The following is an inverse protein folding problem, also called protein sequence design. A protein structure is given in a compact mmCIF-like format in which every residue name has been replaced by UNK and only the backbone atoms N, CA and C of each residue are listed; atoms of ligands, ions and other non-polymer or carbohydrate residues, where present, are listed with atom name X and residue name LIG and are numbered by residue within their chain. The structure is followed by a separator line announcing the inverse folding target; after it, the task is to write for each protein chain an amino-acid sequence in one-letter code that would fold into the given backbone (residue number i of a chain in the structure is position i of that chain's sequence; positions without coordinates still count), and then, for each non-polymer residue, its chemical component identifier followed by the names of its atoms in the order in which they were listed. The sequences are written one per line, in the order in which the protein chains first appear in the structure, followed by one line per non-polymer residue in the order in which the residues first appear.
data_IF_747941800446
#
_entry.id   IF_747941800446
#
_cell.length_a   1.000
_cell.length_b   1.000
_cell.length_c   1.000
_cell.angle_alpha   90.00
_cell.angle_beta   90.00
_cell.angle_gamma   90.00
#
_symmetry.space_group_name_H-M   'P 1'
#
loop_
_entity.id
_entity.type
_entity.pdbx_description
1 polymer ?
#
# COMPACT_ATOMS: atom_id res chain seq x y z
N UNK A 1 1.33 30.16 25.49
CA UNK A 1 1.02 28.89 24.66
C UNK A 1 1.92 29.13 23.47
N UNK A 2 2.58 28.12 23.36
CA UNK A 2 3.89 28.14 22.43
C UNK A 2 3.05 26.60 21.12
N UNK A 3 2.40 27.30 20.42
CA UNK A 3 1.56 26.76 19.37
C UNK A 3 2.63 25.56 18.80
N UNK A 4 3.61 25.82 18.50
CA UNK A 4 4.80 24.25 17.98
C UNK A 4 4.72 23.17 18.70
N UNK A 5 4.92 23.83 20.16
CA UNK A 5 5.02 22.17 21.01
C UNK A 5 3.35 21.63 21.11
N UNK A 6 2.24 22.51 21.09
CA UNK A 6 0.74 21.67 21.14
C UNK A 6 0.41 20.93 19.74
N UNK A 7 1.32 21.46 18.40
CA UNK A 7 1.14 20.78 17.13
C UNK A 7 2.03 19.93 16.88
N UNK A 8 2.86 19.33 17.45
CA UNK A 8 3.83 18.05 17.90
C UNK A 8 3.20 17.03 18.31
N UNK A 9 1.97 16.82 19.12
CA UNK A 9 0.87 15.83 19.29
C UNK A 9 0.18 15.14 18.04
N UNK A 10 0.71 16.16 16.90
CA UNK A 10 -0.51 15.72 15.77
C UNK A 10 0.73 15.90 14.45
N UNK A 11 1.25 14.13 14.09
CA UNK A 11 1.74 13.97 13.66
C UNK A 11 1.61 14.57 12.18
N UNK A 12 0.37 14.73 11.58
CA UNK A 12 -0.04 15.65 10.51
C UNK A 12 -1.05 16.43 11.22
N UNK A 13 -1.18 17.70 10.52
CA UNK A 13 -2.60 18.36 10.86
C UNK A 13 -3.43 19.22 9.44
N UNK A 14 -3.89 19.94 10.40
CA UNK A 14 -4.87 20.98 8.87
C UNK A 14 -5.02 22.17 10.28
N UNK A 15 -5.81 23.22 9.59
CA UNK A 15 -6.32 24.56 9.88
C UNK A 15 -7.15 24.04 11.04
N UNK A 16 -7.78 22.92 11.04
CA UNK A 16 -8.98 22.56 12.02
C UNK A 16 -8.59 22.22 13.44
N UNK A 17 -7.21 21.95 13.57
CA UNK A 17 -6.13 21.72 14.74
C UNK A 17 -5.72 23.29 15.59
N UNK A 18 -5.43 24.16 14.07
CA UNK A 18 -4.92 25.13 14.93
C UNK A 18 -5.80 25.99 14.88
N UNK A 19 -6.73 26.05 14.75
CA UNK A 19 -8.04 26.93 14.69
C UNK A 19 -8.97 26.28 15.96
N UNK A 20 -8.97 25.41 16.80
CA UNK A 20 -9.07 25.03 17.94
C UNK A 20 -8.27 25.44 18.94
N UNK A 21 -7.19 26.17 19.22
CA UNK A 21 -5.95 26.31 20.09
C UNK A 21 -6.74 28.06 19.97
N UNK A 22 -7.28 28.36 19.19
CA UNK A 22 -7.30 30.10 19.14
C UNK A 22 -9.03 30.72 18.87
N UNK A 23 -9.28 31.81 19.78
CA UNK A 23 -10.63 32.22 19.95
C UNK A 23 -11.07 32.89 18.25
N UNK A 24 -9.81 32.59 17.48
CA UNK A 24 -10.30 33.71 15.86
C UNK A 24 -9.49 33.02 14.88
N UNK A 25 -9.83 32.43 13.82
CA UNK A 25 -9.64 31.82 12.34
C UNK A 25 -8.34 33.07 12.24
N UNK A 26 -8.82 34.30 12.07
CA UNK A 26 -7.63 35.31 11.38
C UNK A 26 -6.45 34.75 12.10
N UNK A 27 -6.11 34.92 13.58
CA UNK A 27 -5.19 34.82 14.56
C UNK A 27 -4.22 33.38 14.55
N UNK A 28 -5.01 32.26 14.59
CA UNK A 28 -4.81 31.00 14.01
C UNK A 28 -3.73 30.45 12.90
N UNK A 29 -3.87 31.21 11.90
CA UNK A 29 -3.82 31.93 10.38
C UNK A 29 -2.49 32.60 10.51
N UNK A 30 -2.64 33.31 11.11
CA UNK A 30 -1.50 34.11 10.94
C UNK A 30 -0.19 33.45 12.37
N UNK A 31 -0.60 32.83 13.37
CA UNK A 31 0.51 31.83 14.07
C UNK A 31 0.77 30.66 12.89
N UNK A 32 -0.16 30.18 12.09
CA UNK A 32 0.54 28.79 11.52
C UNK A 32 1.09 29.65 10.12
N UNK A 33 1.18 31.18 9.60
CA UNK A 33 2.33 31.46 8.90
C UNK A 33 3.17 32.31 9.19
N UNK A 34 3.29 32.62 10.64
CA UNK A 34 4.64 32.95 11.26
C UNK A 34 5.53 31.33 11.24
N UNK A 35 5.16 30.13 11.79
CA UNK A 35 5.79 28.74 12.16
C UNK A 35 6.07 28.70 10.67
N UNK A 36 5.14 28.69 9.54
CA UNK A 36 6.04 28.19 8.36
C UNK A 36 6.85 28.92 7.92
N UNK A 37 6.92 30.75 8.28
CA UNK A 37 7.89 31.19 7.69
C UNK A 37 9.63 30.91 8.49
N UNK A 38 9.22 30.43 10.14
CA UNK A 38 10.59 30.20 10.85
C UNK A 38 10.68 28.67 10.19
N UNK A 39 10.40 28.15 9.45
CA UNK A 39 10.40 26.55 8.71
C UNK A 39 10.78 25.79 10.23
N UNK A 40 9.37 25.89 11.08
CA UNK A 40 9.12 24.91 11.93
C UNK A 40 7.93 24.25 11.88
N UNK A 41 7.11 24.21 11.11
CA UNK A 41 6.45 23.84 10.34
C UNK A 41 6.65 23.80 8.20
N UNK A 42 6.01 22.37 8.20
CA UNK A 42 5.80 22.14 6.29
C UNK A 42 4.67 22.32 6.23
N UNK A 43 4.30 22.66 5.12
CA UNK A 43 3.00 22.28 4.14
C UNK A 43 3.46 21.24 3.54
N UNK A 44 2.87 19.92 3.95
CA UNK A 44 2.56 18.12 3.10
C UNK A 44 2.21 18.82 1.49
N UNK A 45 0.64 19.44 1.80
CA UNK A 45 0.06 19.85 0.59
C UNK A 45 -1.13 20.61 1.19
N UNK A 46 -2.07 21.31 -0.07
CA UNK A 46 -2.80 22.21 0.61
C UNK A 46 -3.85 21.52 1.48
N UNK A 47 -4.11 22.77 2.66
CA UNK A 47 -4.34 22.32 4.14
C UNK A 47 -3.92 21.51 4.74
N UNK A 48 -2.85 20.90 4.59
CA UNK A 48 -2.06 19.51 5.15
C UNK A 48 -0.84 19.80 6.02
N UNK A 49 -0.26 19.69 6.63
CA UNK A 49 0.93 20.37 7.45
C UNK A 49 1.70 19.31 8.47
N UNK A 50 2.87 19.50 8.98
CA UNK A 50 3.61 18.70 9.49
C UNK A 50 4.38 19.37 10.24
N UNK A 51 4.61 19.14 11.65
CA UNK A 51 6.04 19.63 11.55
C UNK A 51 7.27 19.37 11.66
N UNK A 52 8.35 20.78 12.15
CA UNK A 52 9.84 20.12 11.85
C UNK A 52 10.26 19.55 12.85
N UNK A 53 11.03 18.41 12.72
CA UNK A 53 11.54 18.01 14.19
C UNK A 53 13.01 18.58 14.25
N UNK A 54 13.10 19.14 15.60
CA UNK A 54 14.22 19.69 16.17
C UNK A 54 15.22 18.50 16.13
N UNK A 55 14.95 17.12 15.71
CA UNK A 55 16.31 16.13 15.97
C UNK A 55 16.79 16.65 14.74
N UNK A 56 16.68 16.55 14.02
CA UNK A 56 17.16 16.04 11.88
C UNK A 56 16.53 17.34 11.01
N UNK A 57 15.55 18.40 11.52
CA UNK A 57 15.11 19.17 10.35
C UNK A 57 14.61 18.37 9.34
N UNK A 58 13.83 17.10 9.50
CA UNK A 58 12.61 16.72 8.38
C UNK A 58 11.26 16.68 9.16
N UNK A 59 10.88 16.06 8.38
CA UNK A 59 8.87 15.86 8.81
C UNK A 59 9.34 15.20 10.40
N UNK A 60 8.13 15.60 11.33
CA UNK A 60 8.22 15.07 12.36
C UNK A 60 6.86 13.68 11.66
N UNK A 61 6.05 14.01 11.11
CA UNK A 61 5.54 12.49 10.25
C UNK A 61 5.95 11.97 9.37
N UNK A 62 5.84 10.64 9.41
CA UNK A 62 6.45 9.60 8.72
C UNK A 62 5.60 9.75 7.49
N UNK A 63 6.42 9.05 6.04
CA UNK A 63 5.25 8.97 5.04
C UNK A 63 3.92 8.05 5.43
N UNK A 64 3.74 6.89 5.92
CA UNK A 64 2.62 6.21 6.24
C UNK A 64 1.68 6.77 6.96
N UNK A 65 1.72 7.93 7.99
CA UNK A 65 1.09 8.86 8.35
C UNK A 65 0.56 9.81 7.75
N UNK A 66 1.47 10.29 6.83
CA UNK A 66 1.28 11.76 5.57
C UNK A 66 -0.04 10.73 4.80
N UNK A 67 0.81 9.32 4.32
CA UNK A 67 -0.39 8.67 3.31
C UNK A 67 -2.01 8.36 3.66
N UNK A 68 -1.71 8.18 5.32
CA UNK A 68 -2.97 7.92 5.77
C UNK A 68 -4.23 9.19 6.53
N UNK A 69 -3.56 10.63 5.83
CA UNK A 69 -4.15 11.83 6.14
C UNK A 69 -4.19 12.60 5.29
N UNK A 70 -4.12 11.97 3.82
CA UNK A 70 -4.79 13.10 2.60
C UNK A 70 -5.58 13.35 2.55
N UNK A 71 -6.81 12.32 2.67
CA UNK A 71 -7.90 12.46 2.68
C UNK A 71 -8.89 11.92 3.71
N UNK A 72 -10.03 11.79 4.00
CA UNK A 72 -10.68 11.29 5.33
C UNK A 72 -10.56 9.46 4.98
N UNK A 73 -11.02 9.26 3.89
CA UNK A 73 -10.71 7.84 3.51
C UNK A 73 -9.57 7.23 2.92
N UNK A 74 -8.25 7.37 3.61
CA UNK A 74 -6.94 7.72 2.35
C UNK A 74 -6.47 6.48 3.70
N UNK A 75 -5.65 5.19 3.19
CA UNK A 75 -4.73 4.40 4.03
C UNK A 75 -3.81 3.76 2.71
N UNK A 76 -2.93 3.12 3.30
CA UNK A 76 -2.00 2.97 2.85
C UNK A 76 -1.86 1.52 2.45
N UNK A 77 -1.37 1.33 1.06
CA UNK A 77 -1.80 0.24 0.12
C UNK A 77 -0.89 -0.93 -0.26
N UNK A 78 -0.83 -2.11 -1.21
CA UNK A 78 -0.05 -2.89 -1.69
C UNK A 78 1.34 -2.49 -1.06
N UNK A 79 2.26 -2.35 -2.38
CA UNK A 79 3.86 -2.58 -2.10
C UNK A 79 4.26 -1.88 -0.74
N UNK A 80 3.17 -0.85 -0.55
CA UNK A 80 3.56 0.31 0.79
C UNK A 80 3.04 -0.57 1.82
N UNK A 81 2.27 -0.94 2.11
CA UNK A 81 2.00 -2.05 3.18
C UNK A 81 2.66 -2.79 3.54
N UNK A 82 3.19 -3.40 2.24
CA UNK A 82 4.07 -4.83 2.85
C UNK A 82 5.38 -3.87 3.76
N UNK A 83 5.76 -2.98 2.91
CA UNK A 83 6.98 -2.08 3.75
C UNK A 83 6.87 -1.54 5.36
N UNK A 84 5.32 -1.41 5.06
CA UNK A 84 4.85 -0.79 6.46
C UNK A 84 4.82 -2.12 7.54
N UNK A 85 5.07 -3.40 7.01
CA UNK A 85 4.80 -4.55 7.88
C UNK A 85 6.17 -5.03 8.17
N UNK A 86 7.05 -4.76 7.24
CA UNK A 86 8.53 -4.81 7.18
C UNK A 86 8.44 -5.84 6.68
N UNK A 87 7.82 -6.27 5.88
CA UNK A 87 7.77 -7.26 4.42
C UNK A 87 9.03 -6.90 3.32
N UNK A 88 8.99 -6.23 3.29
CA UNK A 88 10.01 -5.55 2.24
C UNK A 88 11.12 -4.91 2.87
N UNK A 89 12.37 -5.36 1.90
CA UNK A 89 13.94 -5.03 2.21
C UNK A 89 14.59 -3.88 1.48
N UNK A 90 13.28 -3.47 0.57
CA UNK A 90 13.98 -2.09 -0.25
C UNK A 90 13.40 -1.47 -0.03
N UNK A 91 13.44 0.23 0.35
CA UNK A 91 13.10 1.51 0.06
C UNK A 91 12.31 1.80 -1.06
N UNK A 92 11.21 2.24 -1.23
CA UNK A 92 10.59 2.40 -2.08
C UNK A 92 10.04 4.49 -2.23
N UNK A 93 10.87 4.66 -3.23
CA UNK A 93 9.65 6.15 -3.16
C UNK A 93 8.63 6.46 -3.92
N UNK A 94 7.93 5.39 -4.09
CA UNK A 94 6.43 5.75 -4.20
C UNK A 94 6.19 5.29 -3.06
N UNK A 95 4.73 6.01 -2.74
CA UNK A 95 3.92 5.56 -1.54
C UNK A 95 2.22 5.57 -2.71
N UNK A 96 1.91 4.40 -2.11
CA UNK A 96 0.69 3.93 -2.64
C UNK A 96 -0.44 4.22 -1.90
N UNK A 97 -1.43 5.05 -1.89
CA UNK A 97 -2.42 5.24 -1.27
C UNK A 97 -3.79 5.26 -1.55
N UNK A 98 -4.61 4.10 -1.60
CA UNK A 98 -5.76 4.09 -1.33
C UNK A 98 -7.19 5.15 -0.96
N UNK A 99 -7.81 5.13 -1.69
CA UNK A 99 -8.64 6.35 -0.95
C UNK A 99 -10.19 6.19 -2.35
N UNK A 100 -11.41 6.61 -1.22
CA UNK A 100 -12.62 6.98 -2.11
C UNK A 100 -12.65 7.97 -2.68
N UNK A 101 -12.21 9.31 -1.92
CA UNK A 101 -12.08 10.41 -2.27
C UNK A 101 -10.77 10.63 -3.61
N UNK A 102 -10.49 10.89 -4.97
CA UNK A 102 -9.49 10.72 -5.40
C UNK A 102 -9.09 12.55 -5.01
N UNK A 103 -7.25 12.38 -5.15
CA UNK A 103 -6.50 13.14 -5.02
C UNK A 103 -5.41 12.91 -6.82
N UNK A 104 -4.93 14.41 -6.62
CA UNK A 104 -3.58 14.45 -7.71
C UNK A 104 -2.53 13.60 -6.57
N UNK A 105 -1.58 12.68 -7.37
CA UNK A 105 -0.28 12.68 -7.18
C UNK A 105 0.30 14.03 -6.83
N UNK A 106 1.46 13.59 -5.88
CA UNK A 106 1.88 15.15 -5.38
C UNK A 106 3.57 14.25 -4.86
N UNK A 107 4.50 15.08 -4.87
CA UNK A 107 5.68 15.00 -4.35
C UNK A 107 5.91 15.80 -2.48
N UNK A 108 6.56 14.95 -1.77
CA UNK A 108 6.87 15.81 -0.57
C UNK A 108 7.65 14.93 0.09
N UNK A 109 9.10 15.28 0.64
CA UNK A 109 9.84 15.00 1.36
C UNK A 109 10.77 14.10 0.54
N UNK A 110 10.87 13.83 -0.65
CA UNK A 110 11.33 12.48 -1.54
C UNK A 110 10.83 11.60 -1.61
N UNK A 111 9.32 11.31 -1.56
CA UNK A 111 8.58 10.42 -1.73
C UNK A 111 7.35 11.08 -2.34
N UNK A 112 7.03 9.79 -3.13
CA UNK A 112 5.68 10.37 -4.13
C UNK A 112 4.31 9.94 -3.97
N UNK A 113 3.38 10.42 -3.42
CA UNK A 113 1.93 10.11 -3.01
C UNK A 113 1.12 9.40 -4.51
N UNK A 114 1.01 8.71 -4.23
CA UNK A 114 0.32 7.61 -6.00
C UNK A 114 -1.03 7.54 -5.14
N UNK A 115 -2.07 8.27 -6.05
CA UNK A 115 -3.50 7.87 -6.11
C UNK A 115 -3.70 6.31 -6.66
N UNK A 116 -4.80 5.41 -5.69
CA UNK A 116 -5.16 3.93 -6.07
C UNK A 116 -6.28 4.30 -6.01
N UNK A 117 -7.68 3.66 -6.66
CA UNK A 117 -8.78 3.46 -6.56
C UNK A 117 -8.94 2.39 -6.31
N UNK A 118 -9.69 2.35 -5.15
CA UNK A 118 -9.66 1.08 -4.19
C UNK A 118 -11.71 0.74 -4.39
N UNK A 119 -12.08 -0.50 -5.20
CA UNK A 119 -13.74 -0.89 -4.98
C UNK A 119 -14.27 -1.34 -3.55
N UNK A 120 -13.30 -1.76 -2.69
CA UNK A 120 -13.83 -2.18 -1.46
C UNK A 120 -13.01 -1.77 -0.55
N UNK A 121 -13.64 -1.91 0.53
CA UNK A 121 -13.67 -1.57 2.33
C UNK A 121 -12.95 -1.89 3.20
N UNK A 122 -13.40 -3.62 3.15
CA UNK A 122 -13.15 -4.01 4.21
C UNK A 122 -11.89 -4.37 4.21
N UNK A 123 -10.75 -4.40 5.20
CA UNK A 123 -9.26 -4.81 5.17
C UNK A 123 -8.61 -3.75 5.57
N UNK A 124 -9.11 -2.77 5.60
CA UNK A 124 -8.37 -1.21 6.29
C UNK A 124 -8.17 -1.56 7.56
N UNK A 125 -7.65 -1.27 8.43
CA UNK A 125 -7.06 -1.40 9.62
C UNK A 125 -6.14 -0.05 10.20
N UNK A 126 -6.69 -0.06 11.47
CA UNK A 126 -5.94 1.09 12.34
C UNK A 126 -4.91 0.83 13.35
N UNK A 127 -3.60 0.24 13.57
CA UNK A 127 -2.62 -0.66 14.42
C UNK A 127 -2.49 0.43 15.29
N UNK A 128 -2.63 0.00 16.58
CA UNK A 128 -2.72 0.45 18.03
C UNK A 128 -1.16 1.00 18.24
N UNK A 129 -1.12 2.49 18.22
CA UNK A 129 0.18 2.98 18.79
C UNK A 129 1.01 3.46 17.00
N UNK A 130 -0.03 3.41 16.40
CA UNK A 130 0.53 4.06 14.52
C UNK A 130 0.79 5.64 14.81
N UNK A 131 0.10 6.21 15.24
CA UNK A 131 0.11 7.66 15.29
C UNK A 131 -1.17 7.64 13.90
N UNK A 132 -2.09 7.21 14.08
CA UNK A 132 -3.03 7.41 13.10
C UNK A 132 -2.82 6.61 11.87
N UNK A 133 -1.69 5.54 11.62
CA UNK A 133 -1.62 5.31 9.95
C UNK A 133 -3.02 4.26 10.01
N UNK A 134 -3.38 3.81 8.74
CA UNK A 134 -4.24 3.57 8.12
C UNK A 134 -3.92 2.50 6.97
N UNK A 135 -3.98 1.31 7.10
CA UNK A 135 -3.25 0.49 6.23
C UNK A 135 -4.35 -0.56 5.94
N UNK A 136 -3.74 -1.93 4.69
CA UNK A 136 -4.61 -2.87 4.44
C UNK A 136 -4.05 -3.89 5.36
N UNK A 137 -4.91 -4.49 6.02
CA UNK A 137 -4.20 -5.98 6.42
C UNK A 137 -3.34 -6.85 5.21
N UNK A 138 -2.39 -7.89 5.97
CA UNK A 138 -2.10 -8.45 4.90
C UNK A 138 -2.93 -9.20 3.93
N UNK A 139 -3.90 -10.02 4.44
CA UNK A 139 -4.26 -10.62 2.67
C UNK A 139 -4.96 -9.89 2.06
N UNK A 140 -5.90 -8.18 2.36
CA UNK A 140 -6.18 -7.38 1.52
C UNK A 140 -4.80 -7.29 0.82
N UNK A 141 -3.39 -6.61 1.39
CA UNK A 141 -2.25 -6.56 0.87
C UNK A 141 -1.65 -7.19 -0.23
N UNK A 142 -1.92 -8.34 -0.06
CA UNK A 142 -1.84 -9.55 -1.05
C UNK A 142 -2.71 -9.56 -2.24
N UNK A 143 -3.87 -9.12 -2.10
CA UNK A 143 -5.30 -9.14 -2.94
C UNK A 143 -5.05 -8.16 -3.76
N UNK A 144 -4.50 -7.00 -3.14
CA UNK A 144 -4.34 -6.01 -3.84
C UNK A 144 -3.12 -5.67 -4.82
N UNK A 145 -1.97 -5.86 -4.68
CA UNK A 145 -0.70 -6.52 -5.16
C UNK A 145 -0.82 -7.23 -6.57
N UNK A 146 -1.36 -8.32 -6.14
CA UNK A 146 -1.84 -9.34 -7.50
C UNK A 146 -2.51 -9.27 -8.27
N UNK A 147 -3.75 -8.41 -7.99
CA UNK A 147 -4.46 -7.42 -8.48
C UNK A 147 -3.77 -6.36 -9.53
N UNK A 148 -3.12 -5.84 -9.21
CA UNK A 148 -2.42 -4.68 -9.82
C UNK A 148 -1.26 -4.56 -10.41
N UNK A 149 -0.31 -5.85 -10.18
CA UNK A 149 1.03 -6.58 -10.62
C UNK A 149 1.85 -6.07 -11.70
N UNK A 150 0.99 -5.46 -12.63
CA UNK A 150 1.42 -4.68 -13.29
C UNK A 150 1.73 -2.72 -13.24
N UNK A 151 1.29 -2.28 -12.27
CA UNK A 151 0.91 -0.73 -12.12
C UNK A 151 1.83 -0.40 -10.97
N UNK A 152 2.05 -1.63 -10.11
CA UNK A 152 2.90 -1.08 -9.07
C UNK A 152 4.39 -1.82 -8.90
N UNK A 153 4.84 -2.48 -8.27
CA UNK A 153 5.93 -2.97 -7.78
C UNK A 153 6.56 -4.16 -8.47
N UNK A 154 5.67 -4.75 -9.82
CA UNK A 154 6.23 -5.78 -10.64
C UNK A 154 5.97 -7.35 -9.97
N UNK A 155 5.90 -8.41 -10.73
CA UNK A 155 5.38 -9.62 -10.57
C UNK A 155 6.48 -10.07 -9.30
N UNK A 156 7.91 -10.12 -9.62
CA UNK A 156 8.99 -10.54 -9.04
C UNK A 156 8.81 -10.13 -7.72
N UNK A 157 8.76 -8.49 -7.08
CA UNK A 157 8.51 -8.05 -6.17
C UNK A 157 7.48 -8.29 -4.94
N UNK A 158 6.20 -8.49 -5.98
CA UNK A 158 4.45 -8.97 -5.22
C UNK A 158 5.08 -10.88 -4.94
N UNK A 159 5.78 -11.20 -5.75
CA UNK A 159 5.46 -12.61 -5.15
C UNK A 159 6.79 -12.58 -3.90
N UNK A 160 7.80 -12.14 -4.43
CA UNK A 160 8.97 -12.33 -2.97
C UNK A 160 7.81 -11.76 -1.58
N UNK A 161 7.42 -10.60 -1.23
CA UNK A 161 6.38 -10.21 -0.63
C UNK A 161 5.45 -11.03 -0.01
N UNK A 162 4.88 -11.80 -0.49
CA UNK A 162 3.44 -12.51 -0.81
C UNK A 162 4.03 -14.29 -0.31
N UNK A 163 5.25 -14.12 -0.37
CA UNK A 163 6.33 -15.67 -0.06
C UNK A 163 6.64 -15.21 1.60
N UNK A 164 7.04 -14.04 1.50
CA UNK A 164 7.26 -14.00 2.70
C UNK A 164 6.66 -13.58 4.14
N UNK A 165 5.37 -13.32 3.88
CA UNK A 165 4.28 -13.42 4.96
C UNK A 165 3.99 -15.03 5.56
N UNK A 166 4.23 -15.72 4.76
CA UNK A 166 4.71 -17.36 5.87
C UNK A 166 3.29 -18.03 6.37
N UNK A 167 1.83 -17.28 6.05
CA UNK A 167 0.50 -17.65 6.17
C UNK A 167 -0.43 -16.66 6.04
N UNK A 168 -1.59 -17.47 5.48
CA UNK A 168 -3.03 -16.48 4.65
C UNK A 168 -4.01 -16.81 5.28
N UNK A 169 -4.69 -16.03 6.02
CA UNK A 169 -6.25 -16.38 6.77
C UNK A 169 -6.98 -16.58 5.13
N UNK A 170 -7.45 -17.81 5.09
CA UNK A 170 -8.30 -18.13 3.65
C UNK A 170 -9.35 -17.43 4.01
N UNK A 171 -10.03 -17.56 4.93
CA UNK A 171 -11.17 -16.96 5.16
C UNK A 171 -11.09 -15.01 5.09
N UNK A 172 -10.34 -14.50 5.19
CA UNK A 172 -10.51 -13.17 4.81
C UNK A 172 -10.15 -12.80 3.64
N UNK A 173 -9.29 -13.95 2.80
CA UNK A 173 -8.74 -13.78 1.23
C UNK A 173 -9.83 -14.12 0.55
N UNK A 174 -10.77 -14.84 1.36
CA UNK A 174 -11.98 -15.41 0.29
C UNK A 174 -12.90 -14.36 -0.05
N UNK A 175 -13.07 -13.70 1.69
CA UNK A 175 -13.81 -12.35 1.58
C UNK A 175 -13.60 -11.84 0.74
N UNK A 176 -12.21 -11.08 0.53
CA UNK A 176 -11.62 -9.88 -0.11
C UNK A 176 -11.81 -10.21 -1.93
N UNK A 177 -11.35 -11.41 -1.99
CA UNK A 177 -11.93 -11.86 -3.44
C UNK A 177 -13.25 -11.37 -3.94
N UNK A 178 -13.95 -12.12 -3.06
CA UNK A 178 -15.67 -12.06 -3.45
C UNK A 178 -16.06 -10.30 -3.38
N UNK A 179 -15.10 -9.91 -2.47
CA UNK A 179 -15.70 -8.08 -2.72
C UNK A 179 -15.18 -7.55 -4.17
N UNK A 180 -14.22 -7.95 -4.37
CA UNK A 180 -13.55 -7.57 -5.91
C UNK A 180 -14.65 -8.04 -7.39
N UNK A 181 -15.03 -9.00 -6.74
CA UNK A 181 -15.90 -9.94 -7.68
C UNK A 181 -15.27 -10.36 -9.57
N UNK A 182 -13.78 -10.78 -9.35
CA UNK A 182 -13.23 -10.26 -10.33
C UNK A 182 -12.45 -12.29 -10.82
N UNK A 183 -13.33 -13.08 -11.99
CA UNK A 183 -12.64 -14.22 -11.85
C UNK A 183 -11.45 -14.13 -12.08
N UNK A 184 -10.88 -12.70 -13.16
CA UNK A 184 -9.19 -13.00 -13.72
C UNK A 184 -8.56 -12.94 -11.90
N UNK A 185 -9.13 -11.86 -10.96
CA UNK A 185 -8.53 -12.27 -10.05
C UNK A 185 -8.39 -13.16 -8.89
N UNK A 186 -9.79 -13.94 -8.99
CA UNK A 186 -9.01 -15.65 -8.51
C UNK A 186 -8.79 -16.43 -9.38
N UNK A 187 -8.42 -15.87 -11.19
CA UNK A 187 -7.58 -16.80 -11.53
C UNK A 187 -5.95 -16.78 -11.59
N UNK A 188 -5.66 -15.35 -11.14
CA UNK A 188 -4.32 -14.85 -10.73
C UNK A 188 -3.68 -15.46 -9.18
N UNK A 189 -4.98 -15.28 -8.11
CA UNK A 189 -4.25 -15.90 -7.02
C UNK A 189 -4.87 -17.04 -7.11
N UNK A 190 -5.30 -17.89 -7.09
CA UNK A 190 -4.93 -19.70 -7.35
C UNK A 190 -3.66 -20.02 -8.34
N UNK A 191 -3.52 -19.32 -9.00
CA UNK A 191 -2.23 -19.57 -9.98
C UNK A 191 -1.03 -19.21 -8.69
N UNK A 192 -1.06 -17.97 -8.56
CA UNK A 192 0.39 -17.64 -7.94
C UNK A 192 -0.01 -18.96 -6.26
N UNK A 193 -0.90 -18.59 -5.55
CA UNK A 193 -0.90 -19.36 -4.62
C UNK A 193 -0.68 -20.88 -4.68
N UNK A 194 -0.94 -21.77 -5.74
CA UNK A 194 -0.76 -23.01 -5.82
C UNK A 194 0.81 -23.40 -6.03
N UNK A 195 1.28 -22.57 -6.73
CA UNK A 195 2.66 -22.77 -6.78
C UNK A 195 3.60 -22.39 -5.72
N UNK A 196 2.82 -21.82 -4.59
CA UNK A 196 4.07 -21.61 -2.93
C UNK A 196 3.25 -21.95 -2.07
N UNK A 197 2.17 -23.29 -2.67
CA UNK A 197 1.18 -23.75 -1.40
C UNK A 197 1.88 -23.99 0.05
N UNK A 198 2.79 -25.20 -0.24
CA UNK A 198 3.26 -25.37 0.86
C UNK A 198 3.66 -24.41 2.07
N UNK A 199 4.84 -22.95 1.31
CA UNK A 199 5.65 -22.60 2.00
C UNK A 199 4.20 -21.56 2.67
N UNK A 200 3.09 -21.26 1.90
CA UNK A 200 2.03 -20.04 2.59
C UNK A 200 1.23 -21.13 3.58
N UNK A 201 1.23 -22.24 3.57
CA UNK A 201 0.13 -23.43 4.22
C UNK A 201 -0.95 -22.83 3.80
N UNK A 202 -1.35 -22.72 2.53
CA UNK A 202 -2.66 -22.90 1.57
C UNK A 202 -3.36 -24.22 1.52
N UNK A 203 -4.30 -24.36 1.84
CA UNK A 203 -5.11 -25.91 1.38
C UNK A 203 -5.88 -25.98 0.32
N UNK A 204 -6.24 -26.96 -0.35
CA UNK A 204 -6.34 -27.86 -1.65
C UNK A 204 -7.86 -27.18 -1.84
N UNK A 205 -8.87 -26.65 -0.64
CA UNK A 205 -9.96 -26.55 -0.47
C UNK A 205 -10.39 -25.09 -1.30
N UNK A 206 -8.97 -23.82 -0.50
CA UNK A 206 -8.78 -22.84 -1.00
C UNK A 206 -8.63 -22.40 -2.53
N UNK A 207 -7.28 -23.78 -2.90
CA UNK A 207 -6.97 -23.59 -4.18
C UNK A 207 -8.61 -24.18 -5.36
N UNK A 208 -9.10 -25.33 -4.81
CA UNK A 208 -10.65 -25.42 -5.25
C UNK A 208 -11.55 -24.27 -5.71
N UNK A 209 -11.81 -23.61 -4.47
CA UNK A 209 -12.67 -22.57 -4.97
C UNK A 209 -12.02 -21.22 -5.14
N UNK A 210 -10.47 -20.87 -5.80
CA UNK A 210 -10.27 -19.98 -6.75
C UNK A 210 -10.37 -20.35 -8.03
N UNK A 211 -10.18 -22.29 -8.28
CA UNK A 211 -10.51 -22.19 -9.49
C UNK A 211 -11.77 -22.72 -9.66
N UNK A 212 -13.24 -22.68 -9.21
CA UNK A 212 -14.05 -23.53 -9.60
C UNK A 212 -14.70 -21.81 -9.90
N UNK A 213 -14.15 -20.19 -9.24
CA UNK A 213 -14.59 -19.16 -9.60
C UNK A 213 -13.53 -18.40 -10.56
N UNK A 214 -12.82 -19.05 -11.31
CA UNK A 214 -12.08 -18.73 -12.42
C UNK A 214 -12.54 -18.62 -13.46
N UNK A 215 -12.10 -17.61 -14.67
CA UNK A 215 -12.68 -17.44 -15.64
C UNK A 215 -11.80 -18.53 -16.63
N UNK A 216 -12.56 -18.90 -17.58
CA UNK A 216 -12.51 -19.72 -18.99
C UNK A 216 -11.45 -19.14 -19.65
N UNK A 217 -11.64 -18.21 -19.69
CA UNK A 217 -10.47 -17.23 -20.99
C UNK A 217 -8.76 -17.33 -20.84
N UNK A 218 -8.22 -17.75 -21.94
CA UNK A 218 -6.63 -17.66 -21.56
C UNK A 218 -6.60 -16.18 -21.47
N UNK A 219 -5.55 -15.86 -20.30
CA UNK A 219 -5.19 -14.25 -20.20
C UNK A 219 -3.71 -14.96 -19.99
N UNK A 220 -2.66 -13.43 -19.03
CA UNK A 220 -1.74 -13.25 -19.25
C UNK A 220 -1.30 -12.72 -17.77
N UNK A 221 -0.85 -13.42 -16.92
CA UNK A 221 -0.69 -12.95 -15.77
C UNK A 221 0.47 -11.44 -15.49
N UNK A 222 0.97 -11.38 -16.10
CA UNK A 222 1.45 -10.20 -16.34
C UNK A 222 2.21 -9.45 -17.53
N UNK A 223 2.32 -8.37 -18.18
CA UNK A 223 2.74 -7.91 -19.45
C UNK A 223 4.24 -8.38 -19.83
N UNK A 224 4.70 -7.87 -20.55
CA UNK A 224 5.75 -8.35 -20.83
C UNK A 224 6.60 -9.24 -20.71
N UNK A 225 6.09 -11.05 -20.64
CA UNK A 225 6.78 -11.93 -20.97
C UNK A 225 7.62 -12.42 -21.59
N UNK A 226 8.82 -12.46 -21.43
CA UNK A 226 10.21 -12.84 -22.32
C UNK A 226 10.36 -14.61 -22.68
N UNK A 227 10.15 -14.87 -21.61
CA UNK A 227 10.05 -16.52 -21.63
C UNK A 227 8.66 -17.25 -21.20
N UNK A 228 7.86 -17.52 -21.88
CA UNK A 228 6.22 -17.31 -21.39
C UNK A 228 6.33 -19.35 -20.99
N UNK A 229 5.50 -20.22 -19.97
CA UNK A 229 5.06 -20.80 -19.83
C UNK A 229 3.32 -20.42 -20.01
N UNK A 230 3.05 -21.72 -19.76
CA UNK A 230 1.53 -21.88 -20.02
C UNK A 230 0.23 -22.47 -19.50
N UNK A 231 0.04 -22.28 -18.09
CA UNK A 231 -0.83 -23.39 -17.50
C UNK A 231 -2.32 -23.69 -17.88
N UNK A 232 -2.48 -25.12 -18.11
CA UNK A 232 -4.02 -25.66 -19.10
C UNK A 232 -4.75 -25.21 -17.67
N UNK A 233 -4.42 -25.88 -16.58
CA UNK A 233 -5.33 -25.87 -15.30
C UNK A 233 -5.98 -24.27 -15.38
N UNK A 234 -4.80 -23.33 -15.26
CA UNK A 234 -5.40 -22.14 -15.04
C UNK A 234 -5.91 -21.24 -16.14
N UNK A 235 -5.46 -22.14 -17.31
CA UNK A 235 -5.30 -21.46 -18.69
C UNK A 235 -4.96 -19.16 -18.76
N UNK A 236 -3.87 -19.55 -18.15
CA UNK A 236 -2.68 -18.40 -17.69
C UNK A 236 -1.41 -18.36 -18.50
N UNK A 237 -1.06 -17.76 -19.18
CA UNK A 237 0.37 -17.34 -19.96
C UNK A 237 1.10 -16.80 -18.69
N UNK A 238 2.20 -17.19 -17.97
CA UNK A 238 3.25 -16.92 -16.95
C UNK A 238 4.63 -17.27 -17.33
N UNK A 239 5.65 -16.07 -16.46
CA UNK A 239 7.16 -16.38 -16.76
C UNK A 239 7.10 -18.02 -16.69
N UNK A 240 8.37 -18.31 -17.38
CA UNK A 240 8.58 -19.56 -16.71
C UNK A 240 9.65 -19.79 -15.69
N UNK A 241 10.43 -19.11 -15.30
CA UNK A 241 11.01 -18.65 -14.13
C UNK A 241 10.24 -18.39 -12.38
N UNK A 242 9.03 -18.56 -12.72
CA UNK A 242 7.95 -17.94 -11.16
C UNK A 242 8.22 -18.19 -10.14
N UNK A 243 8.82 -19.32 -9.90
CA UNK A 243 9.72 -20.25 -8.81
C UNK A 243 10.81 -19.72 -8.49
N UNK A 244 11.86 -18.77 -9.08
CA UNK A 244 13.09 -18.49 -8.73
C UNK A 244 12.61 -17.11 -8.14
N UNK A 245 11.49 -16.15 -8.61
CA UNK A 245 11.08 -15.19 -8.15
C UNK A 245 11.44 -14.97 -6.73
N UNK A 246 11.04 -16.04 -5.82
CA UNK A 246 10.91 -15.73 -4.11
C UNK A 246 12.05 -15.66 -3.59
N UNK A 247 13.37 -15.65 -4.28
CA UNK A 247 14.52 -15.07 -3.29
C UNK A 247 15.11 -14.29 -3.53
N UNK A 248 14.92 -13.43 -4.76
CA UNK A 248 14.78 -12.14 -5.44
C UNK A 248 16.88 -11.53 -5.95
N UNK A 249 16.77 -13.29 -6.43
CA UNK A 249 18.11 -13.67 -7.03
C UNK A 249 18.04 -13.21 -8.62
N UNK A 250 18.57 -12.12 -8.92
CA UNK A 250 18.51 -11.77 -9.74
C UNK A 250 19.95 -12.68 -10.43
N UNK A 251 20.04 -13.71 -11.74
CA UNK A 251 20.98 -13.88 -11.78
C UNK A 251 21.21 -12.37 -12.98
N UNK A 252 22.23 -12.24 -12.84
CA UNK A 252 22.65 -10.92 -13.80
C UNK A 252 23.25 -11.76 -14.79
N UNK A 253 22.38 -11.48 -16.02
CA UNK A 253 22.21 -11.83 -17.18
C UNK A 253 23.66 -11.53 -17.88
N UNK A 254 24.64 -11.88 -17.52
CA UNK A 254 26.15 -10.96 -18.12
C UNK A 254 25.72 -10.64 -19.69
N UNK A 255 26.13 -9.57 -19.79
CA UNK A 255 26.31 -8.56 -20.94
C UNK A 255 27.06 -9.29 -22.27
#
# INVERSE_FOLDING_TARGET
MNLYYELLQYPVFSMKEVNALYSSERTARAALEKLLKENMVLKIRNKLYTCVSGKNGGPVANKFQIASAITPSSYVSHHTAFEYYGIVDQVFYEVYVGSETRFHDFEFDGYTYRYIKEPIKEGIVCPEFSGGVRVTDKERTIADSIKDLNLIAGLEEVISCVVSVNSIDETKMLAYLAGYDSAFLYQKMGFILSEYQKELGVSDAFIKICKDRSGNSKRYLTNGISEPGYSGEWKLVYPKNIKQMKNGEIENATI
#
